data_IF_634655590165
#
_entry.id   IF_634655590165
#
_cell.length_a   1.000
_cell.length_b   1.000
_cell.length_c   1.000
_cell.angle_alpha   90.00
_cell.angle_beta   90.00
_cell.angle_gamma   90.00
#
_symmetry.space_group_name_H-M   'P 1'
#
loop_
_entity.id
_entity.type
_entity.pdbx_description
1 polymer ?
#
# COMPACT_ATOMS: atom_id res chain seq x y z
N UNK A 1 15.27 -8.50 -7.01
CA UNK A 1 15.26 -7.13 -7.74
C UNK A 1 13.87 -6.49 -8.46
N UNK A 2 13.32 -5.57 -8.48
CA UNK A 2 12.68 -4.88 -9.06
C UNK A 2 13.10 -3.83 -10.22
N UNK A 3 12.65 -4.62 -11.57
CA UNK A 3 13.69 -4.12 -12.59
C UNK A 3 12.82 -4.72 -14.07
N UNK A 4 13.21 -3.80 -15.08
CA UNK A 4 12.76 -4.45 -16.46
C UNK A 4 13.18 -5.78 -16.58
N UNK A 5 12.38 -6.54 -17.73
CA UNK A 5 12.74 -7.37 -17.69
C UNK A 5 13.28 -8.91 -17.25
N UNK A 6 12.77 -8.51 -16.04
CA UNK A 6 13.60 -9.40 -14.51
C UNK A 6 11.44 -10.02 -13.99
N UNK A 7 12.05 -10.83 -13.39
CA UNK A 7 11.09 -11.39 -12.76
C UNK A 7 11.31 -11.47 -11.06
N UNK A 8 10.60 -12.25 -10.29
CA UNK A 8 10.37 -12.44 -9.25
C UNK A 8 10.37 -13.73 -8.86
N UNK A 9 11.28 -14.23 -8.08
CA UNK A 9 11.19 -16.23 -8.15
C UNK A 9 9.77 -16.41 -6.56
N UNK A 10 9.64 -15.37 -5.85
CA UNK A 10 9.25 -15.11 -4.48
C UNK A 10 8.41 -13.84 -3.67
N UNK A 11 7.32 -13.51 -3.77
CA UNK A 11 6.75 -12.76 -3.40
C UNK A 11 6.81 -12.11 -1.74
N UNK A 12 8.00 -13.36 -1.09
CA UNK A 12 8.91 -12.41 0.16
C UNK A 12 9.25 -11.54 0.34
N UNK A 13 9.07 -10.67 1.55
CA UNK A 13 9.91 -9.44 2.07
C UNK A 13 11.37 -9.69 1.91
N UNK A 14 12.15 -8.51 0.55
CA UNK A 14 13.39 -9.11 0.53
C UNK A 14 14.68 -9.08 1.68
N UNK A 15 15.44 -9.63 1.91
CA UNK A 15 16.61 -9.53 2.68
C UNK A 15 16.18 -9.77 4.11
N UNK A 16 16.35 -8.72 4.99
CA UNK A 16 16.11 -8.66 6.15
C UNK A 16 14.86 -8.17 6.86
N UNK A 17 13.85 -7.87 6.08
CA UNK A 17 12.66 -6.65 6.26
C UNK A 17 11.72 -7.31 7.39
N UNK A 18 11.86 -9.00 7.13
CA UNK A 18 10.94 -9.72 7.69
C UNK A 18 10.99 -9.37 8.91
N UNK A 19 12.34 -10.02 9.22
CA UNK A 19 13.35 -10.14 10.44
C UNK A 19 13.36 -8.41 11.51
N UNK A 20 13.81 -7.43 10.83
CA UNK A 20 13.90 -6.15 11.50
C UNK A 20 11.95 -5.89 11.89
N UNK A 21 10.82 -6.34 10.61
CA UNK A 21 9.80 -6.08 11.17
C UNK A 21 9.05 -6.92 12.71
N UNK A 22 9.63 -8.35 12.85
CA UNK A 22 8.73 -8.96 13.54
C UNK A 22 10.19 -8.20 15.42
N UNK A 23 11.37 -7.48 15.11
CA UNK A 23 11.82 -7.10 15.98
C UNK A 23 11.59 -5.51 16.44
N UNK A 24 10.45 -5.28 16.06
CA UNK A 24 9.90 -3.58 15.92
C UNK A 24 8.34 -4.01 16.70
N UNK A 25 7.97 -4.93 16.73
CA UNK A 25 6.70 -5.56 16.60
C UNK A 25 6.68 -6.05 17.82
N UNK A 26 8.04 -6.85 18.65
CA UNK A 26 8.56 -7.26 19.68
C UNK A 26 8.72 -6.22 20.76
N UNK A 27 8.39 -5.20 20.18
CA UNK A 27 8.52 -3.44 21.69
C UNK A 27 7.22 -3.68 22.05
N UNK A 28 6.46 -4.12 21.13
CA UNK A 28 4.82 -3.90 22.01
C UNK A 28 4.59 -2.91 22.05
N UNK A 29 4.27 -2.04 21.27
CA UNK A 29 4.28 -0.92 20.66
C UNK A 29 3.33 -1.43 19.15
N UNK A 30 1.94 -0.54 18.47
CA UNK A 30 1.11 -0.52 17.64
C UNK A 30 2.34 -0.32 16.57
N UNK A 31 2.55 -0.92 15.25
CA UNK A 31 3.29 -0.60 14.46
C UNK A 31 2.74 -0.17 12.90
N UNK A 32 2.94 0.65 12.43
CA UNK A 32 2.13 0.88 10.88
C UNK A 32 3.40 0.48 9.69
N UNK A 33 2.85 -0.29 9.22
CA UNK A 33 3.90 -0.52 7.81
C UNK A 33 3.39 0.22 6.47
N UNK A 34 4.15 0.36 6.03
CA UNK A 34 4.46 1.67 4.77
C UNK A 34 4.78 1.06 3.74
N UNK A 35 4.24 0.05 2.66
CA UNK A 35 4.73 -0.56 1.65
C UNK A 35 5.18 0.34 0.25
N UNK A 36 6.38 0.21 -0.10
CA UNK A 36 7.11 0.68 -1.21
C UNK A 36 7.69 -0.04 -1.95
N UNK A 37 6.93 -0.74 -2.77
CA UNK A 37 7.40 -2.06 -4.02
C UNK A 37 6.67 -1.72 -5.12
N UNK A 38 7.30 -1.83 -6.36
CA UNK A 38 6.44 -1.96 -7.79
C UNK A 38 6.03 -3.24 -7.99
N UNK A 39 5.96 -4.21 -7.35
CA UNK A 39 5.31 -5.61 -7.53
C UNK A 39 4.71 -6.18 -5.93
N UNK A 40 3.53 -6.96 -6.23
CA UNK A 40 3.12 -7.42 -5.42
C UNK A 40 4.39 -8.35 -4.17
N UNK A 41 3.68 -8.07 -2.67
CA UNK A 41 4.55 -8.89 -1.42
C UNK A 41 3.70 -9.57 -0.84
N UNK A 42 4.16 -10.89 -0.40
CA UNK A 42 3.24 -11.63 0.55
C UNK A 42 3.03 -10.60 1.93
N UNK A 43 2.02 -10.51 2.49
CA UNK A 43 1.18 -9.95 3.57
C UNK A 43 0.99 -11.19 4.58
N UNK A 44 0.71 -11.92 4.59
CA UNK A 44 0.40 -13.32 5.65
C UNK A 44 0.72 -13.28 6.71
N UNK A 45 2.47 -13.03 7.03
CA UNK A 45 2.96 -13.14 8.16
C UNK A 45 3.41 -11.71 8.93
N UNK A 46 2.49 -10.92 7.75
CA UNK A 46 3.01 -9.28 8.17
C UNK A 46 2.20 -8.86 9.74
N UNK A 47 3.00 -8.43 10.83
CA UNK A 47 2.17 -8.46 12.06
C UNK A 47 2.32 -6.66 12.20
N UNK A 48 1.07 -5.86 11.74
CA UNK A 48 0.91 -4.63 11.75
C UNK A 48 0.05 -4.02 12.42
N UNK A 49 -0.75 -3.51 13.04
CA UNK A 49 -1.20 -2.31 13.44
C UNK A 49 -2.39 -1.99 11.93
N UNK A 50 -1.70 -1.38 11.45
CA UNK A 50 -2.26 -0.81 10.02
C UNK A 50 -0.96 -1.43 9.03
N UNK A 51 -1.58 -1.33 7.54
CA UNK A 51 -0.80 -1.29 6.42
C UNK A 51 -1.35 -0.25 5.29
N UNK A 52 -0.25 0.28 4.89
CA UNK A 52 -0.58 1.71 4.23
C UNK A 52 0.84 1.37 2.86
N UNK A 53 -0.66 0.66 1.67
CA UNK A 53 0.15 0.62 0.31
C UNK A 53 0.73 1.64 -0.48
N UNK A 54 1.87 2.53 -0.75
CA UNK A 54 2.31 3.43 -1.20
C UNK A 54 2.73 3.38 -3.09
N UNK A 55 2.84 2.17 -3.34
CA UNK A 55 3.88 2.23 -4.59
C UNK A 55 4.86 2.59 -4.76
N UNK A 56 5.62 2.90 -5.72
CA UNK A 56 6.70 3.87 -6.11
C UNK A 56 6.44 5.04 -6.23
N UNK A 57 6.44 6.05 -5.00
CA UNK A 57 5.59 7.49 -5.76
C UNK A 57 6.80 8.10 -6.00
N UNK A 58 6.46 8.98 -6.55
CA UNK A 58 7.86 9.97 -7.53
C UNK A 58 7.82 11.21 -6.47
N UNK A 59 8.68 12.20 -6.64
CA UNK A 59 8.66 13.45 -5.41
C UNK A 59 7.92 13.89 -4.66
N UNK A 60 6.30 13.72 -5.11
CA UNK A 60 5.62 14.39 -4.34
C UNK A 60 4.91 13.06 -2.90
N UNK A 61 5.14 11.78 -3.15
CA UNK A 61 4.49 11.26 -2.73
C UNK A 61 5.05 10.70 -1.58
N UNK A 62 6.20 11.25 -0.46
CA UNK A 62 6.61 11.96 0.90
C UNK A 62 5.01 12.78 1.61
N UNK A 63 4.85 13.88 0.70
CA UNK A 63 3.52 14.83 1.29
C UNK A 63 2.30 13.61 1.07
N UNK A 64 2.26 13.32 -0.29
CA UNK A 64 1.15 12.22 -0.09
C UNK A 64 0.83 11.00 1.11
N UNK A 65 1.84 10.79 1.33
CA UNK A 65 2.24 9.55 3.19
C UNK A 65 2.10 10.32 3.82
N UNK A 66 1.89 11.51 4.22
CA UNK A 66 1.85 12.24 5.34
C UNK A 66 0.41 12.37 5.73
N UNK A 67 -0.44 13.14 4.59
CA UNK A 67 -1.29 13.58 4.35
C UNK A 67 -2.57 12.15 4.57
N UNK A 68 -1.64 10.91 3.98
CA UNK A 68 -3.05 9.31 4.43
C UNK A 68 -2.80 9.05 6.30
N UNK A 69 -1.41 9.57 6.71
CA UNK A 69 -1.74 9.19 8.34
C UNK A 69 -1.99 9.75 8.98
N UNK A 70 -1.76 11.15 8.56
CA UNK A 70 -2.51 11.94 9.36
C UNK A 70 -4.14 12.81 9.17
N UNK A 71 -4.68 11.83 8.12
CA UNK A 71 -5.84 12.08 7.66
C UNK A 71 -6.61 13.58 7.14
N UNK A 72 -5.00 14.18 6.22
CA UNK A 72 -5.53 15.52 5.68
C UNK A 72 -6.11 15.63 4.67
N UNK A 73 -6.12 14.50 3.76
CA UNK A 73 -6.99 14.89 2.21
C UNK A 73 -6.36 13.27 1.91
N UNK A 74 -7.75 11.91 2.05
CA UNK A 74 -7.60 11.06 1.29
C UNK A 74 -8.65 11.43 -0.04
N UNK A 75 -8.58 11.18 -1.16
CA UNK A 75 -9.39 10.61 -2.32
C UNK A 75 -9.21 9.39 -2.98
N UNK A 76 -9.66 8.36 -2.49
CA UNK A 76 -9.32 6.75 -2.48
C UNK A 76 -9.40 6.72 -4.20
N UNK A 77 -8.42 6.40 -4.71
CA UNK A 77 -8.32 5.66 -6.32
C UNK A 77 -9.62 4.76 -6.47
N UNK A 78 -10.48 5.26 -6.90
CA UNK A 78 -11.94 4.45 -7.31
C UNK A 78 -11.32 4.30 -8.55
N UNK A 79 -10.51 3.00 -9.37
CA UNK A 79 -11.36 2.92 -10.67
C UNK A 79 -12.15 2.35 -10.97
N UNK A 80 -13.41 3.69 -10.92
CA UNK A 80 -14.91 3.42 -11.90
C UNK A 80 -14.11 3.40 -13.17
N UNK A 81 -14.01 2.39 -14.12
CA UNK A 81 -13.79 1.68 -15.05
C UNK A 81 -15.49 2.39 -15.63
N UNK A 82 -15.03 2.98 -16.19
CA UNK A 82 -16.85 3.61 -17.02
C UNK A 82 -17.07 2.31 -17.77
N UNK A 83 -17.52 0.77 -17.36
CA UNK A 83 -18.16 -0.18 -18.01
C UNK A 83 -19.14 0.62 -18.91
N UNK A 84 -18.91 -0.41 -19.90
CA UNK A 84 -19.72 -0.36 -21.18
C UNK A 84 -20.98 -0.99 -20.72
N UNK A 85 -22.07 -0.10 -20.08
CA UNK A 85 -23.55 -0.48 -21.10
C UNK A 85 -24.50 -1.21 -20.15
N UNK A 86 -24.58 -0.98 -19.48
CA UNK A 86 -25.67 -1.06 -18.44
C UNK A 86 -26.53 -0.71 -17.44
N UNK A 87 -27.88 -0.29 -16.91
CA UNK A 87 -28.72 0.85 -16.61
C UNK A 87 -28.98 0.06 -14.90
N UNK A 88 -27.77 0.62 -14.09
CA UNK A 88 -27.97 0.74 -12.75
C UNK A 88 -27.05 1.17 -11.77
N UNK A 89 -27.89 2.96 -11.46
CA UNK A 89 -27.85 3.54 -10.01
C UNK A 89 -26.09 3.73 -10.05
N UNK A 90 -25.43 5.03 -10.79
CA UNK A 90 -24.95 5.73 -10.13
C UNK A 90 -24.58 6.33 -9.16
N UNK A 91 -24.41 5.77 -7.96
CA UNK A 91 -23.59 6.26 -6.53
C UNK A 91 -22.01 6.68 -6.46
N UNK A 92 -21.59 6.32 -7.41
CA UNK A 92 -19.76 6.89 -6.68
C UNK A 92 -20.42 8.75 -6.03
N UNK A 93 -20.58 8.03 -4.70
CA UNK A 93 -20.24 9.12 -3.58
C UNK A 93 -19.27 9.16 -3.07
N UNK A 94 -18.39 10.19 -3.52
CA UNK A 94 -17.39 11.67 -3.17
C UNK A 94 -17.87 11.37 -1.48
N UNK A 95 -17.15 11.62 -0.34
CA UNK A 95 -17.68 12.35 0.73
C UNK A 95 -16.09 13.73 0.30
N UNK A 96 -17.36 14.90 0.43
CA UNK A 96 -16.57 16.19 0.52
C UNK A 96 -15.57 16.22 2.02
#
# INVERSE_FOLDING_TARGET
MDGEAASKASFDLPGRQQAMLDAVVATGKPVVVVLLNGRPVDLKDLRAAAILEMMYHGSAGSAATASLIFGDGFQAGSSCSPGLGGPRNHRCTTPT
#
